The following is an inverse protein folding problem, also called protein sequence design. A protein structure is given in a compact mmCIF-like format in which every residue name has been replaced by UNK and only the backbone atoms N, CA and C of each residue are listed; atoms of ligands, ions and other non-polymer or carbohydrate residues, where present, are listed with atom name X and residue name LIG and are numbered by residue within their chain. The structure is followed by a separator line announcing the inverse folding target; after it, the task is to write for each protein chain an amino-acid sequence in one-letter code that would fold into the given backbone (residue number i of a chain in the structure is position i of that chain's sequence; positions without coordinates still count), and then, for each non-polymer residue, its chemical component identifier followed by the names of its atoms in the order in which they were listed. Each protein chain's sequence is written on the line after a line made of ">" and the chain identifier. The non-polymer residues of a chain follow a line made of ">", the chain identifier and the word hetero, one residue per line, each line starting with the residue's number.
data_IF_731223866186
#
_entry.id   IF_731223866186
#
_cell.length_a   1.000
_cell.length_b   1.000
_cell.length_c   1.000
_cell.angle_alpha   90.00
_cell.angle_beta   90.00
_cell.angle_gamma   90.00
#
_symmetry.space_group_name_H-M   'P 1'
#
loop_
_entity.id
_entity.type
_entity.pdbx_description
1 polymer ?
#
# COMPACT_ATOMS: atom_id res chain seq x y z
N UNK A 1 1.78 4.23 12.26
CA UNK A 1 2.86 4.82 11.25
C UNK A 1 2.12 5.65 9.72
N UNK A 2 0.99 4.88 8.88
CA UNK A 2 0.15 5.19 7.88
C UNK A 2 0.25 6.50 7.94
N UNK A 3 -0.59 7.02 8.72
CA UNK A 3 -0.98 8.44 9.12
C UNK A 3 -0.06 9.29 8.74
N UNK A 4 1.01 9.22 9.33
CA UNK A 4 2.53 10.12 9.18
C UNK A 4 2.99 10.03 7.65
N UNK A 5 2.63 9.52 6.49
CA UNK A 5 2.92 8.91 5.00
C UNK A 5 2.33 9.76 4.02
N UNK A 6 2.97 10.57 3.22
CA UNK A 6 2.23 11.05 2.15
C UNK A 6 2.69 11.29 0.89
N UNK A 7 3.86 10.72 0.67
CA UNK A 7 4.79 10.56 -0.22
C UNK A 7 5.39 8.95 -0.30
N UNK A 8 6.00 8.33 -1.67
CA UNK A 8 6.46 7.00 -1.02
C UNK A 8 7.87 7.03 -0.80
N UNK A 9 8.72 8.34 -0.78
CA UNK A 9 9.88 8.47 -0.21
C UNK A 9 10.01 8.40 1.51
N UNK A 10 8.62 8.41 1.76
CA UNK A 10 8.70 8.26 3.39
C UNK A 10 8.47 6.92 3.61
N UNK A 11 7.96 6.28 2.79
CA UNK A 11 7.90 4.88 3.34
C UNK A 11 9.52 3.90 3.04
N UNK A 12 10.49 4.95 2.21
CA UNK A 12 11.87 4.38 2.18
C UNK A 12 12.80 4.50 3.04
N UNK A 13 11.77 5.20 4.37
CA UNK A 13 12.69 6.06 5.58
C UNK A 13 12.65 4.76 6.71
N UNK A 14 11.09 3.81 6.53
CA UNK A 14 10.89 2.86 7.02
C UNK A 14 12.05 1.58 7.03
N UNK A 15 12.66 1.13 8.59
CA UNK A 15 13.32 -0.08 8.39
C UNK A 15 12.33 -1.41 7.88
N UNK A 16 12.84 -2.21 7.51
CA UNK A 16 12.20 -3.55 6.73
C UNK A 16 11.78 -4.47 7.80
N UNK A 17 11.77 -4.07 8.61
CA UNK A 17 11.03 -4.95 10.08
C UNK A 17 9.82 -4.09 10.33
N UNK A 18 9.56 -2.81 9.96
CA UNK A 18 8.39 -1.54 10.02
C UNK A 18 7.82 -2.20 9.16
N UNK A 19 8.20 -3.22 7.30
CA UNK A 19 7.10 -2.99 6.94
C UNK A 19 5.93 -4.35 7.02
N UNK A 20 5.85 -4.88 7.87
CA UNK A 20 4.47 -6.09 8.11
C UNK A 20 3.69 -5.06 8.91
N UNK A 21 4.28 -4.44 10.09
CA UNK A 21 2.93 -3.75 10.67
C UNK A 21 2.60 -2.40 9.99
N UNK A 22 3.06 -1.73 9.05
CA UNK A 22 2.58 -0.81 7.94
C UNK A 22 1.31 -1.96 7.08
N UNK A 23 1.66 -2.57 6.50
CA UNK A 23 0.40 -3.75 5.77
C UNK A 23 -0.37 -4.12 6.71
N UNK A 24 0.12 -4.44 8.21
CA UNK A 24 -1.46 -4.38 8.66
C UNK A 24 -2.27 -3.52 8.94
N UNK A 25 -1.65 -2.11 9.19
CA UNK A 25 -2.28 -0.84 9.21
C UNK A 25 -2.85 -0.51 7.89
N UNK A 26 -2.40 -0.88 6.77
CA UNK A 26 -3.07 -0.40 5.66
C UNK A 26 -4.21 -1.69 5.31
N UNK A 27 -3.82 -2.62 5.75
CA UNK A 27 -5.07 -3.49 5.44
C UNK A 27 -6.21 -3.06 6.36
N UNK A 28 -5.80 -2.86 7.73
CA UNK A 28 -6.89 -2.03 8.47
C UNK A 28 -8.10 -1.20 7.27
N UNK A 29 -7.29 -0.27 7.46
CA UNK A 29 -7.73 1.13 6.93
C UNK A 29 -8.29 0.75 5.71
N UNK A 30 -8.13 -0.08 4.86
CA UNK A 30 -8.94 -0.48 3.41
C UNK A 30 -10.00 -1.46 3.61
N UNK A 31 -10.19 -2.25 4.63
CA UNK A 31 -11.06 -2.97 5.38
C UNK A 31 -12.12 -1.44 5.65
N UNK A 32 -11.77 -1.16 6.87
CA UNK A 32 -12.78 0.71 7.29
C UNK A 32 -13.29 0.77 6.04
N UNK A 33 -12.48 1.40 5.17
CA UNK A 33 -12.97 2.29 4.18
C UNK A 33 -13.82 1.58 2.88
N UNK A 34 -13.69 0.69 2.41
CA UNK A 34 -14.49 -0.31 2.01
C UNK A 34 -15.86 -0.99 2.37
N UNK A 35 -15.62 -1.13 3.70
CA UNK A 35 -17.13 -1.36 4.52
C UNK A 35 -17.72 -0.04 4.75
N UNK A 36 -17.77 0.83 4.52
CA UNK A 36 -18.90 2.32 4.40
C UNK A 36 -19.14 2.43 2.86
N UNK A 37 -18.42 2.32 2.18
CA UNK A 37 -18.46 2.73 0.65
C UNK A 37 -19.20 1.97 -0.17
N UNK A 38 -19.14 0.27 0.14
CA UNK A 38 -19.48 -0.92 -0.79
C UNK A 38 -18.53 -1.04 -1.79
N UNK A 39 -17.89 -2.24 -2.27
CA UNK A 39 -16.99 -2.05 -3.59
C UNK A 39 -15.68 -3.77 -3.20
N UNK A 40 -15.24 -3.87 -4.23
CA UNK A 40 -14.13 -5.19 -4.46
C UNK A 40 -13.16 -4.89 -3.48
N UNK A 41 -13.73 -5.73 -1.87
CA UNK A 41 -12.68 -6.40 -1.49
C UNK A 41 -11.68 -6.74 -1.15
N UNK A 42 -11.83 -7.81 -2.01
CA UNK A 42 -10.52 -8.98 -2.31
C UNK A 42 -9.32 -9.17 -2.91
N UNK A 43 -9.47 -7.90 -4.36
CA UNK A 43 -8.71 -7.56 -4.90
C UNK A 43 -7.58 -6.55 -3.68
N UNK A 44 -8.03 -5.72 -3.52
CA UNK A 44 -6.98 -4.79 -2.87
C UNK A 44 -6.77 -5.19 -1.59
N UNK A 45 -7.32 -6.33 -1.03
CA UNK A 45 -5.91 -7.20 0.29
C UNK A 45 -5.23 -7.83 -0.59
N UNK A 46 -5.18 -8.38 -1.61
CA UNK A 46 -4.62 -9.26 -1.95
C UNK A 46 -3.14 -8.30 -2.42
N UNK A 47 -2.95 -7.36 -2.74
CA UNK A 47 -1.46 -6.19 -3.29
C UNK A 47 -1.35 -5.49 -2.52
N UNK A 48 -1.51 -5.73 -0.82
CA UNK A 48 -0.90 -4.66 -0.17
C UNK A 48 0.43 -4.76 -0.08
N UNK A 49 1.37 -6.26 0.56
CA UNK A 49 2.47 -6.05 0.51
C UNK A 49 3.34 -6.41 -0.90
N UNK A 50 2.17 -6.05 -1.91
CA UNK A 50 3.26 -5.99 -3.06
C UNK A 50 3.34 -4.69 -3.56
N UNK A 51 2.63 -4.02 -3.26
CA UNK A 51 2.59 -2.12 -3.48
C UNK A 51 3.30 -1.61 -2.27
N UNK A 52 3.37 -2.29 -1.45
CA UNK A 52 4.74 -1.46 0.05
C UNK A 52 5.91 -2.19 -1.02
N UNK A 53 6.39 -3.20 -1.23
CA UNK A 53 7.51 -3.83 -1.38
C UNK A 53 7.83 -2.97 -3.01
N UNK A 54 6.91 -3.04 -3.89
CA UNK A 54 6.98 -2.12 -5.31
C UNK A 54 7.65 -0.47 -4.89
N UNK A 55 6.66 0.32 -4.20
CA UNK A 55 7.13 1.58 -3.72
C UNK A 55 8.36 1.70 -2.36
N UNK A 56 8.84 0.79 -1.58
CA UNK A 56 10.16 0.92 -1.09
C UNK A 56 11.13 0.42 -1.80
N UNK A 57 10.75 -0.35 -2.81
CA UNK A 57 12.36 -0.76 -3.88
C UNK A 57 12.73 -0.27 -4.99
N UNK A 58 11.31 0.43 -5.66
CA UNK A 58 11.72 1.65 -6.73
C UNK A 58 10.90 3.09 -6.69
N UNK A 59 12.03 4.12 -7.40
CA UNK A 59 11.88 5.66 -6.76
C UNK A 59 10.49 6.36 -7.88
N UNK A 60 8.98 5.60 -6.78
CA UNK A 60 8.64 6.13 -7.67
C UNK A 60 8.05 7.70 -7.38
N UNK A 61 7.93 8.18 -8.26
CA UNK A 61 7.24 8.49 -9.62
C UNK A 61 8.25 8.77 -10.57
N UNK A 62 9.39 8.54 -10.61
CA UNK A 62 10.40 8.21 -11.40
C UNK A 62 10.52 6.79 -12.02
N UNK A 63 10.51 6.02 -11.25
CA UNK A 63 10.11 4.55 -11.89
C UNK A 63 8.56 4.49 -12.19
N UNK A 64 8.50 3.95 -13.43
CA UNK A 64 6.69 3.52 -14.04
C UNK A 64 6.27 2.28 -13.32
N UNK A 65 5.40 2.08 -12.33
CA UNK A 65 4.83 0.88 -12.26
C UNK A 65 3.43 1.16 -12.71
N UNK A 66 3.21 -0.23 -13.29
CA UNK A 66 1.92 0.08 -14.50
C UNK A 66 1.17 -1.49 -13.80
N UNK A 67 0.19 -1.28 -13.21
CA UNK A 67 -1.19 -2.36 -12.72
C UNK A 67 -1.95 -2.44 -13.73
N UNK A 68 -1.68 -3.86 -14.27
CA UNK A 68 -2.98 -4.24 -15.08
C UNK A 68 -4.27 -4.00 -14.92
N UNK A 69 -5.38 -4.14 -15.71
CA UNK A 69 -6.01 -3.87 -15.87
C UNK A 69 -7.03 -2.52 -14.10
N UNK A 70 -6.47 -2.46 -13.05
CA UNK A 70 -6.31 -1.64 -12.03
C UNK A 70 -7.62 -1.76 -11.11
N UNK A 71 -8.35 -3.06 -10.90
CA UNK A 71 -8.82 -3.25 -10.01
C UNK A 71 -8.13 -3.89 -8.72
N UNK A 72 -7.31 -3.88 -8.47
CA UNK A 72 -6.71 -4.01 -7.14
C UNK A 72 -5.82 -2.88 -6.88
#
# INVERSE_FOLDING_TARGET
>A
MLHSMNDPSDLRKLTREELPALADELRQYIVDSVSKTGGHLSSNLGTVELSIALHYVFDTPHDRIVWDVGHQ
#
